data_IF_056713486221
#
_entry.id   IF_056713486221
#
_cell.length_a   1.000
_cell.length_b   1.000
_cell.length_c   1.000
_cell.angle_alpha   90.00
_cell.angle_beta   90.00
_cell.angle_gamma   90.00
#
_symmetry.space_group_name_H-M   'P 1'
#
loop_
_entity.id
_entity.type
_entity.pdbx_description
1 polymer ?
#
# COMPACT_ATOMS: atom_id res chain seq x y z
N UNK A 1 -28.98 -32.60 -6.23
CA UNK A 1 -29.81 -31.27 -5.24
C UNK A 1 -28.50 -29.80 -6.08
N UNK A 2 -28.76 -29.18 -6.70
CA UNK A 2 -28.21 -28.00 -7.61
C UNK A 2 -27.58 -26.76 -6.58
N UNK A 3 -26.95 -26.55 -6.14
CA UNK A 3 -27.09 -25.43 -4.97
C UNK A 3 -26.36 -24.47 -6.34
N UNK A 4 -27.27 -23.25 -6.09
CA UNK A 4 -26.87 -22.01 -7.05
C UNK A 4 -26.00 -20.96 -5.65
N UNK A 5 -24.60 -21.18 -6.47
CA UNK A 5 -23.65 -20.46 -6.01
C UNK A 5 -24.26 -18.83 -6.33
N UNK A 6 -24.92 -17.76 -5.26
CA UNK A 6 -25.04 -16.49 -5.39
C UNK A 6 -23.95 -16.25 -5.41
N UNK A 7 -23.32 -14.97 -6.44
CA UNK A 7 -22.12 -14.25 -6.21
C UNK A 7 -22.31 -13.42 -4.97
N UNK A 8 -21.07 -13.57 -3.97
CA UNK A 8 -21.34 -13.24 -2.82
C UNK A 8 -21.15 -11.41 -3.67
N UNK A 9 -22.00 -11.05 -3.10
CA UNK A 9 -21.45 -9.37 -3.12
C UNK A 9 -20.18 -8.90 -2.48
N UNK A 10 -19.55 -8.12 -3.22
CA UNK A 10 -17.78 -8.08 -2.75
C UNK A 10 -18.63 -6.83 -1.90
N UNK A 11 -18.87 -6.88 -0.14
CA UNK A 11 -19.18 -6.03 0.35
C UNK A 11 -17.55 -5.05 0.31
N UNK A 12 -17.38 -3.91 -0.24
CA UNK A 12 -16.74 -2.95 -0.23
C UNK A 12 -17.70 -2.55 0.59
N UNK A 13 -17.65 -2.47 2.34
CA UNK A 13 -17.63 -1.88 3.19
C UNK A 13 -16.93 -0.49 3.38
N UNK A 14 -16.84 0.55 2.44
CA UNK A 14 -15.73 1.37 3.42
C UNK A 14 -16.65 1.84 4.02
N UNK A 15 -15.78 0.97 5.40
CA UNK A 15 -16.39 2.23 6.62
C UNK A 15 -16.19 3.55 6.74
N UNK A 16 -17.33 4.63 6.69
CA UNK A 16 -17.41 5.65 6.75
C UNK A 16 -16.35 6.50 8.13
N UNK A 17 -15.90 5.13 8.89
CA UNK A 17 -14.77 5.27 10.14
C UNK A 17 -14.09 6.22 9.59
N UNK A 18 -13.46 7.37 10.27
CA UNK A 18 -12.73 7.94 9.99
C UNK A 18 -11.61 7.42 9.69
N UNK A 19 -9.95 7.77 9.74
CA UNK A 19 -8.86 7.41 9.52
C UNK A 19 -8.10 6.92 11.18
N UNK A 20 -7.87 5.62 11.11
CA UNK A 20 -7.36 5.26 12.48
C UNK A 20 -5.90 5.90 12.84
N UNK A 21 -6.05 6.25 14.13
CA UNK A 21 -4.81 7.51 14.64
C UNK A 21 -3.57 6.34 14.23
N UNK A 22 -3.17 5.32 14.55
CA UNK A 22 -2.21 4.59 13.78
C UNK A 22 -1.69 5.02 12.27
N UNK A 23 -2.63 4.81 11.21
CA UNK A 23 -2.50 5.28 10.05
C UNK A 23 -2.08 7.03 10.07
N UNK A 24 -2.80 7.85 10.87
CA UNK A 24 -3.01 9.31 10.77
C UNK A 24 -1.30 9.26 11.22
N UNK A 25 -0.55 9.00 12.22
CA UNK A 25 0.92 8.76 13.05
C UNK A 25 1.71 7.89 11.92
N UNK A 26 1.22 7.24 11.14
CA UNK A 26 2.34 6.80 10.25
C UNK A 26 2.28 7.61 8.95
N UNK A 27 1.60 8.63 8.50
CA UNK A 27 1.49 9.57 7.59
C UNK A 27 2.30 10.75 8.15
N UNK A 28 2.18 10.99 9.53
CA UNK A 28 3.13 12.00 9.97
C UNK A 28 4.84 11.48 10.03
N UNK A 29 5.07 10.51 10.28
CA UNK A 29 6.05 10.12 10.14
C UNK A 29 6.88 10.36 8.48
N UNK A 30 5.80 9.79 7.67
CA UNK A 30 6.29 10.08 5.95
C UNK A 30 6.58 11.52 6.22
N UNK A 31 5.85 12.29 6.28
CA UNK A 31 5.84 13.93 5.98
C UNK A 31 7.20 14.54 7.19
N UNK A 32 7.23 13.69 8.00
CA UNK A 32 8.62 14.42 8.86
C UNK A 32 10.03 13.55 8.45
N UNK A 33 10.08 12.02 7.28
CA UNK A 33 11.40 12.02 6.56
C UNK A 33 11.28 12.64 5.51
N UNK A 34 10.32 12.70 4.88
CA UNK A 34 10.59 13.36 3.28
C UNK A 34 9.95 14.69 3.02
N UNK A 35 9.78 15.72 4.24
CA UNK A 35 9.19 16.75 3.47
C UNK A 35 9.10 17.39 5.23
N UNK A 36 10.12 17.21 6.07
CA UNK A 36 10.56 17.57 7.36
C UNK A 36 10.26 19.36 7.23
N UNK A 37 10.40 20.33 6.82
CA UNK A 37 9.76 21.56 6.47
C UNK A 37 8.59 21.62 6.44
N UNK A 38 7.65 20.82 6.04
CA UNK A 38 6.51 21.05 6.14
C UNK A 38 5.17 21.00 7.46
N UNK A 39 5.58 21.79 8.54
CA UNK A 39 5.15 21.60 9.79
C UNK A 39 3.71 21.32 9.76
N UNK A 40 3.00 21.73 8.47
CA UNK A 40 1.26 22.07 8.38
C UNK A 40 0.80 20.92 8.42
N UNK A 41 1.21 19.86 7.41
CA UNK A 41 1.00 18.87 6.85
C UNK A 41 1.54 17.73 8.03
N UNK A 42 2.38 17.48 8.49
CA UNK A 42 2.65 17.32 9.82
C UNK A 42 1.84 17.39 11.03
N UNK A 43 1.43 18.89 11.54
CA UNK A 43 0.47 19.11 12.23
C UNK A 43 -0.68 18.93 12.62
N UNK A 44 -1.54 19.22 10.84
CA UNK A 44 -2.24 18.39 10.36
C UNK A 44 -2.77 16.76 11.36
N UNK A 45 -1.72 16.20 10.74
CA UNK A 45 -1.58 14.54 10.77
C UNK A 45 -1.60 13.86 12.36
N UNK A 46 -0.77 14.94 12.87
CA UNK A 46 -0.81 14.52 14.06
C UNK A 46 -2.34 15.04 15.48
N UNK A 47 -2.91 15.88 14.56
CA UNK A 47 -3.92 16.42 15.30
C UNK A 47 -5.16 15.21 14.71
N UNK A 48 -5.16 14.90 13.75
CA UNK A 48 -5.91 14.00 13.10
C UNK A 48 -6.30 13.00 13.80
N UNK A 49 -4.70 12.52 14.04
CA UNK A 49 -4.42 11.33 14.80
C UNK A 49 -5.37 11.34 16.40
N UNK A 50 -5.15 12.32 16.65
CA UNK A 50 -5.44 12.35 18.46
C UNK A 50 -7.60 13.41 18.13
N UNK A 51 -7.98 13.30 17.21
CA UNK A 51 -9.47 13.51 16.92
C UNK A 51 -9.93 12.23 16.60
N UNK A 52 -9.18 10.97 16.10
CA UNK A 52 -9.68 9.73 15.53
C UNK A 52 -10.44 8.98 16.78
N UNK A 53 -11.38 8.66 16.08
CA UNK A 53 -12.24 7.66 17.38
C UNK A 53 -11.39 6.16 17.74
N UNK A 54 -11.08 5.63 16.34
CA UNK A 54 -9.73 4.68 16.47
C UNK A 54 -8.45 4.99 16.94
N UNK A 55 -8.19 4.83 17.94
CA UNK A 55 -6.73 4.87 18.78
C UNK A 55 -6.27 3.94 19.24
N UNK A 56 -6.23 2.85 18.66
CA UNK A 56 -5.77 1.74 19.03
C UNK A 56 -4.33 1.12 18.56
N UNK A 57 -3.36 0.74 19.05
CA UNK A 57 -1.74 0.47 18.75
C UNK A 57 -0.90 1.61 18.78
N UNK A 58 -1.23 2.97 19.50
CA UNK A 58 -1.12 4.53 19.24
C UNK A 58 -1.20 4.64 20.73
N UNK A 59 0.59 5.27 21.41
CA UNK A 59 0.65 5.78 22.71
C UNK A 59 0.12 7.58 22.66
N UNK A 60 -0.80 7.76 22.80
CA UNK A 60 -1.19 9.29 22.50
C UNK A 60 -0.05 10.04 23.79
N UNK A 61 -0.29 9.63 24.72
CA UNK A 61 1.41 10.51 25.44
C UNK A 61 2.50 11.03 24.60
N UNK A 62 3.27 9.87 23.60
CA UNK A 62 4.13 9.98 22.63
C UNK A 62 3.72 11.16 21.71
N UNK A 63 2.63 10.94 20.98
CA UNK A 63 2.36 11.63 20.50
C UNK A 63 2.06 13.14 20.62
N UNK A 64 1.59 13.63 22.41
CA UNK A 64 1.56 14.62 22.72
C UNK A 64 2.87 15.68 23.16
N UNK A 65 3.94 14.42 23.29
CA UNK A 65 5.27 15.07 23.45
C UNK A 65 5.71 15.24 21.59
N UNK A 66 5.31 14.67 21.18
CA UNK A 66 5.57 14.66 19.17
C UNK A 66 5.43 16.23 19.13
N UNK A 67 3.78 16.52 19.10
CA UNK A 67 3.70 17.83 18.89
C UNK A 67 4.15 19.16 20.02
N UNK A 68 4.67 18.68 21.26
CA UNK A 68 5.74 19.46 21.90
C UNK A 68 6.88 20.38 21.28
N UNK A 69 7.68 18.46 20.80
CA UNK A 69 8.92 18.86 20.11
C UNK A 69 8.52 19.58 18.90
N UNK A 70 7.29 19.32 17.96
CA UNK A 70 7.39 19.97 16.59
C UNK A 70 7.17 21.67 17.55
N UNK A 71 6.68 21.87 18.28
CA UNK A 71 6.47 23.64 19.00
C UNK A 71 8.28 24.08 18.74
N UNK A 72 9.11 22.79 19.49
CA UNK A 72 10.30 23.25 19.27
C UNK A 72 11.41 23.52 18.02
N UNK A 73 10.66 22.82 17.05
CA UNK A 73 11.30 22.50 15.94
C UNK A 73 12.07 21.78 15.87
N UNK A 74 12.17 20.47 16.93
CA UNK A 74 13.24 19.31 17.17
C UNK A 74 12.34 18.17 16.00
N UNK A 75 13.14 18.13 14.68
CA UNK A 75 12.50 16.88 14.17
C UNK A 75 13.14 15.67 14.29
N UNK A 76 14.11 15.95 14.74
CA UNK A 76 14.84 14.08 15.27
C UNK A 76 14.03 13.73 16.67
N UNK A 77 13.94 14.58 17.33
CA UNK A 77 12.55 13.99 18.62
C UNK A 77 11.61 13.83 18.07
N UNK A 78 10.85 14.56 17.11
CA UNK A 78 9.34 14.21 16.58
C UNK A 78 8.96 13.16 16.56
N UNK A 79 10.01 12.48 15.20
CA UNK A 79 10.07 11.45 14.55
C UNK A 79 10.24 10.03 15.87
N UNK A 80 11.56 10.22 16.85
CA UNK A 80 11.63 9.32 18.02
C UNK A 80 10.54 8.89 18.49
N UNK A 81 9.58 10.13 18.69
CA UNK A 81 8.41 10.06 19.83
C UNK A 81 7.12 9.36 18.87
N UNK A 82 7.21 9.74 17.59
CA UNK A 82 6.19 9.01 16.84
C UNK A 82 6.45 7.47 16.63
N UNK A 83 7.37 7.18 16.05
CA UNK A 83 8.04 5.96 16.02
C UNK A 83 7.97 5.16 17.62
N UNK A 84 7.87 5.70 18.72
CA UNK A 84 7.85 5.49 19.96
C UNK A 84 6.29 4.90 20.38
N UNK A 85 5.21 5.86 19.37
CA UNK A 85 4.27 5.91 19.64
C UNK A 85 3.62 4.81 19.28
N UNK A 86 3.90 3.86 18.26
CA UNK A 86 3.67 3.03 17.57
C UNK A 86 4.31 1.83 17.61
N UNK A 87 4.68 1.62 19.17
CA UNK A 87 5.94 0.67 19.08
C UNK A 87 7.00 0.46 17.95
N UNK A 88 7.07 0.83 17.28
CA UNK A 88 8.16 0.84 15.80
C UNK A 88 9.47 1.25 16.87
N UNK A 89 10.44 0.44 16.17
CA UNK A 89 11.77 0.69 16.48
C UNK A 89 12.71 2.25 16.28
N UNK A 90 12.70 2.84 17.43
CA UNK A 90 12.95 4.06 17.15
C UNK A 90 14.68 4.49 16.16
N UNK A 91 14.31 4.91 15.23
CA UNK A 91 15.34 5.62 14.40
C UNK A 91 16.36 6.25 14.73
N UNK A 92 17.96 5.46 15.38
CA UNK A 92 18.90 6.00 15.96
C UNK A 92 19.71 6.93 14.82
N UNK A 93 19.37 7.33 13.97
CA UNK A 93 20.15 7.64 12.84
C UNK A 93 20.56 9.31 13.06
N UNK A 94 20.35 9.81 14.18
CA UNK A 94 20.68 11.18 14.24
C UNK A 94 21.40 11.09 15.53
N UNK A 95 21.44 9.98 16.79
CA UNK A 95 22.14 9.56 17.78
C UNK A 95 23.64 9.79 16.77
N UNK A 96 24.86 9.99 17.53
CA UNK A 96 26.20 9.73 17.33
C UNK A 96 26.23 8.02 17.57
N UNK A 97 25.11 6.83 16.54
CA UNK A 97 25.76 5.43 16.70
C UNK A 97 27.35 5.39 16.02
N UNK A 98 28.08 4.92 16.43
CA UNK A 98 29.12 4.18 15.67
C UNK A 98 28.43 3.62 14.85
N UNK A 99 28.61 3.71 13.76
CA UNK A 99 28.67 2.49 12.68
C UNK A 99 29.30 1.53 12.36
N UNK A 100 29.22 0.51 12.44
CA UNK A 100 30.27 -0.55 12.69
C UNK A 100 31.27 -0.48 12.15
N UNK A 101 31.79 0.50 11.13
CA UNK A 101 33.17 0.66 10.54
C UNK A 101 33.89 2.09 10.59
N UNK A 102 33.62 3.13 11.45
CA UNK A 102 34.20 4.10 11.61
C UNK A 102 35.17 3.64 12.92
N UNK A 103 36.14 3.34 11.84
CA UNK A 103 37.62 3.66 12.73
C UNK A 103 37.97 5.08 12.79
N UNK A 104 38.85 5.36 14.06
CA UNK A 104 38.85 6.46 14.75
C UNK A 104 40.57 7.11 13.70
N UNK A 105 39.84 8.19 13.11
CA UNK A 105 41.28 9.07 12.47
C UNK A 105 42.64 8.58 13.30
N UNK A 106 43.72 7.65 13.00
CA UNK A 106 44.60 7.54 12.64
C UNK A 106 44.92 6.51 13.66
N UNK A 107 43.91 4.79 14.02
CA UNK A 107 44.65 3.31 14.37
C UNK A 107 44.47 3.08 12.68
N UNK A 108 45.32 2.93 12.04
CA UNK A 108 45.68 2.46 11.09
C UNK A 108 45.53 0.61 10.66
N UNK A 109 45.63 0.01 12.29
CA UNK A 109 45.77 -1.02 12.32
C UNK A 109 44.61 -2.33 12.15
N UNK A 110 43.42 -2.12 11.67
CA UNK A 110 43.13 -2.76 11.18
C UNK A 110 43.48 -3.66 10.11
N UNK A 111 43.81 -4.64 9.79
CA UNK A 111 44.56 -5.38 8.94
C UNK A 111 43.19 -5.59 7.91
N UNK A 112 42.83 -4.80 7.27
CA UNK A 112 42.17 -5.04 6.13
C UNK A 112 42.89 -6.75 5.29
N UNK A 113 41.37 -7.57 5.03
CA UNK A 113 41.57 -8.38 4.38
C UNK A 113 42.46 -8.04 2.69
N UNK A 114 43.55 -8.33 2.40
CA UNK A 114 44.29 -7.85 1.19
C UNK A 114 43.38 -9.07 0.24
N UNK A 115 43.31 -8.61 -1.04
CA UNK A 115 42.41 -8.86 -1.99
C UNK A 115 42.70 -10.80 -2.51
N UNK A 116 43.82 -11.30 -1.41
CA UNK A 116 44.18 -12.70 -1.57
C UNK A 116 43.40 -13.53 -0.60
N UNK A 117 43.20 -12.79 0.54
CA UNK A 117 42.49 -13.08 1.90
C UNK A 117 40.72 -13.26 1.52
N UNK A 118 39.99 -14.09 1.69
CA UNK A 118 38.41 -14.00 1.31
C UNK A 118 37.98 -13.48 3.03
N UNK A 119 38.27 -12.05 3.07
CA UNK A 119 37.79 -11.49 4.30
C UNK A 119 35.89 -11.96 4.55
N UNK A 120 35.65 -12.75 4.10
CA UNK A 120 34.28 -12.75 4.27
C UNK A 120 33.92 -14.44 4.31
N UNK A 121 33.94 -14.95 5.64
CA UNK A 121 33.43 -16.17 5.49
C UNK A 121 31.78 -15.94 5.31
N UNK A 122 31.05 -15.70 4.18
CA UNK A 122 30.14 -16.07 4.11
C UNK A 122 29.62 -17.50 4.80
N UNK A 123 29.24 -17.56 6.07
CA UNK A 123 27.92 -18.93 6.20
C UNK A 123 26.99 -18.38 5.66
N UNK A 124 26.35 -17.90 4.09
CA UNK A 124 25.10 -17.81 3.78
C UNK A 124 24.76 -19.72 4.01
N UNK A 125 23.95 -19.58 5.15
CA UNK A 125 22.55 -20.48 5.07
C UNK A 125 21.90 -20.92 3.71
N UNK A 126 21.92 -21.79 2.98
CA UNK A 126 21.56 -21.63 1.85
C UNK A 126 19.92 -21.17 2.38
N UNK A 127 19.84 -20.24 1.26
CA UNK A 127 18.61 -19.63 1.37
C UNK A 127 17.31 -21.07 0.73
N UNK A 128 16.61 -21.41 1.17
CA UNK A 128 15.91 -22.71 0.50
C UNK A 128 15.43 -22.28 -0.54
N UNK A 129 15.96 -22.77 -2.18
CA UNK A 129 15.34 -22.21 -3.23
C UNK A 129 13.84 -22.25 -3.26
N UNK A 130 13.36 -22.04 -4.04
CA UNK A 130 11.92 -21.29 -4.36
C UNK A 130 11.21 -22.86 -4.37
N UNK A 131 10.64 -23.47 -3.63
CA UNK A 131 10.37 -24.81 -3.54
C UNK A 131 9.98 -26.02 -4.76
N UNK A 132 10.78 -27.02 -5.11
CA UNK A 132 9.96 -27.88 -6.07
C UNK A 132 8.41 -27.82 -6.24
N UNK A 133 7.72 -27.51 -7.86
CA UNK A 133 6.48 -27.21 -8.29
C UNK A 133 5.44 -28.11 -7.40
N UNK A 134 4.59 -26.88 -6.77
CA UNK A 134 3.86 -27.86 -5.48
C UNK A 134 2.84 -27.99 -6.19
N UNK A 135 1.81 -28.90 -5.99
CA UNK A 135 0.48 -29.90 -6.17
C UNK A 135 -0.30 -28.47 -6.54
N UNK A 136 -0.42 -27.64 -5.41
CA UNK A 136 -0.75 -26.33 -5.33
C UNK A 136 -0.53 -25.52 -6.12
N UNK A 137 0.24 -25.57 -7.18
CA UNK A 137 0.85 -24.22 -8.11
C UNK A 137 -0.09 -24.70 -9.52
N UNK A 138 -0.17 -26.40 -9.35
CA UNK A 138 -0.76 -26.76 -10.68
C UNK A 138 -2.32 -26.25 -10.27
N UNK A 139 -2.91 -26.53 -9.58
CA UNK A 139 -4.22 -25.98 -9.03
C UNK A 139 -5.14 -24.93 -8.97
N UNK A 140 -4.11 -23.92 -9.18
CA UNK A 140 -3.85 -22.85 -9.08
C UNK A 140 -4.20 -21.78 -10.86
N UNK A 141 -2.92 -22.53 -11.48
CA UNK A 141 -2.85 -22.64 -12.54
C UNK A 141 -4.16 -23.52 -13.68
N UNK A 142 -4.59 -24.48 -12.66
CA UNK A 142 -5.67 -24.71 -13.96
C UNK A 142 -7.12 -24.41 -13.25
N UNK A 143 -7.33 -23.29 -11.98
CA UNK A 143 -8.60 -22.61 -12.03
C UNK A 143 -8.33 -21.47 -12.46
N UNK A 144 -7.29 -20.55 -13.30
CA UNK A 144 -7.23 -19.46 -13.50
C UNK A 144 -7.48 -19.65 -15.74
N UNK A 145 -7.20 -20.98 -15.64
CA UNK A 145 -7.06 -21.31 -17.09
C UNK A 145 -8.17 -21.85 -17.51
N UNK A 146 -9.01 -22.40 -16.28
CA UNK A 146 -10.71 -22.68 -16.36
C UNK A 146 -11.31 -21.23 -16.66
N UNK A 147 -11.23 -20.53 -15.40
CA UNK A 147 -11.99 -19.07 -15.54
C UNK A 147 -11.35 -18.28 -17.17
N UNK A 148 -10.32 -18.34 -17.58
CA UNK A 148 -10.48 -17.54 -18.73
C UNK A 148 -11.48 -18.17 -20.09
N UNK A 149 -11.04 -19.66 -19.93
CA UNK A 149 -12.00 -20.21 -20.91
C UNK A 149 -13.53 -20.41 -20.79
N UNK A 150 -13.97 -20.04 -19.53
CA UNK A 150 -15.55 -19.83 -19.16
C UNK A 150 -15.62 -18.37 -20.04
N UNK A 151 -14.89 -17.62 -19.68
CA UNK A 151 -15.23 -16.33 -19.55
C UNK A 151 -15.04 -15.92 -21.12
N UNK A 152 -14.28 -16.66 -22.44
CA UNK A 152 -14.37 -16.48 -23.50
C UNK A 152 -15.97 -16.96 -24.44
N UNK A 153 -15.70 -18.37 -23.75
CA UNK A 153 -16.99 -19.09 -24.16
C UNK A 153 -18.43 -17.97 -23.82
N UNK A 154 -18.42 -17.51 -22.56
CA UNK A 154 -19.59 -16.32 -22.27
C UNK A 154 -19.05 -15.23 -23.54
N UNK A 155 -18.29 -14.74 -23.83
CA UNK A 155 -18.19 -13.70 -24.98
C UNK A 155 -18.56 -14.31 -25.95
N UNK A 156 -18.55 -15.08 -26.31
CA UNK A 156 -18.73 -15.84 -27.59
C UNK A 156 -20.40 -16.12 -27.41
N UNK A 157 -20.83 -16.41 -26.38
CA UNK A 157 -22.32 -16.99 -26.30
C UNK A 157 -23.40 -15.58 -26.10
N UNK A 158 -22.68 -15.17 -25.76
CA UNK A 158 -23.56 -13.56 -25.30
C UNK A 158 -23.40 -12.51 -26.48
N UNK A 159 -22.81 -12.93 -27.55
CA UNK A 159 -22.28 -11.88 -28.30
C UNK A 159 -23.44 -11.22 -28.95
N UNK A 160 -23.86 -9.70 -28.89
CA UNK A 160 -25.44 -9.28 -29.01
C UNK A 160 -24.96 -9.65 -30.82
N UNK A 161 -26.28 -10.28 -31.52
CA UNK A 161 -26.36 -10.03 -32.88
C UNK A 161 -26.73 -8.51 -33.58
N UNK A 162 -26.68 -7.80 -32.70
CA UNK A 162 -27.42 -5.94 -33.62
C UNK A 162 -26.26 -5.37 -32.96
N UNK A 163 -25.93 -4.98 -33.81
CA UNK A 163 -24.29 -3.56 -34.08
C UNK A 163 -24.93 -2.26 -33.63
N UNK A 164 -24.57 -1.63 -32.88
CA UNK A 164 -25.02 -0.14 -32.86
C UNK A 164 -25.68 0.62 -34.41
N UNK A 165 -25.21 -0.13 -35.09
CA UNK A 165 -25.51 0.75 -36.70
C UNK A 165 -26.77 0.31 -36.66
N UNK A 166 -27.24 -0.74 -36.84
CA UNK A 166 -28.69 -2.06 -36.49
C UNK A 166 -30.11 -0.57 -35.87
N UNK A 167 -29.44 0.06 -34.66
CA UNK A 167 -30.29 0.49 -33.57
C UNK A 167 -30.01 2.27 -34.09
N UNK A 168 -29.15 2.69 -34.49
CA UNK A 168 -28.61 3.82 -35.26
C UNK A 168 -29.71 4.21 -36.45
N UNK A 169 -30.19 3.23 -37.67
CA UNK A 169 -30.84 3.16 -38.90
C UNK A 169 -32.09 2.81 -38.09
N UNK A 170 -32.35 2.41 -37.09
CA UNK A 170 -34.12 2.15 -36.68
C UNK A 170 -34.49 3.62 -35.95
N UNK A 171 -33.67 4.34 -35.49
CA UNK A 171 -34.04 5.61 -34.55
C UNK A 171 -34.21 6.46 -35.89
N UNK A 172 -33.50 6.43 -36.66
CA UNK A 172 -33.50 7.48 -38.03
C UNK A 172 -34.68 7.25 -39.03
N UNK A 173 -35.28 6.11 -38.63
CA UNK A 173 -36.31 5.59 -39.72
C UNK A 173 -38.02 5.87 -38.62
N UNK A 174 -37.51 5.62 -37.56
CA UNK A 174 -38.43 6.17 -36.71
C UNK A 174 -39.09 7.89 -36.83
N UNK A 175 -37.66 8.27 -36.87
CA UNK A 175 -38.17 10.37 -36.46
C UNK A 175 -38.78 11.06 -37.72
N UNK A 176 -38.07 9.83 -38.69
CA UNK A 176 -38.55 9.81 -40.39
C UNK A 176 -40.37 9.92 -40.39
N UNK A 177 -40.82 8.90 -39.83
CA UNK A 177 -42.02 8.41 -39.69
C UNK A 177 -42.88 9.48 -39.01
N UNK A 178 -42.50 9.97 -37.77
CA UNK A 178 -43.10 10.98 -37.05
C UNK A 178 -43.55 12.21 -37.47
N UNK A 179 -42.21 12.83 -38.24
CA UNK A 179 -42.43 14.32 -39.28
C UNK A 179 -43.28 13.97 -40.62
N UNK A 180 -43.61 13.15 -40.98
CA UNK A 180 -44.63 12.44 -41.93
C UNK A 180 -45.82 12.60 -41.46
N UNK A 181 -46.53 13.07 -40.61
CA UNK A 181 -47.68 12.79 -39.91
C UNK A 181 -48.32 13.69 -39.10
N UNK A 182 -47.44 15.06 -38.39
CA UNK A 182 -47.47 16.19 -38.17
C UNK A 182 -48.02 17.56 -39.08
N UNK A 183 -47.97 17.39 -40.53
CA UNK A 183 -47.81 18.29 -41.60
C UNK A 183 -49.08 17.85 -42.52
N UNK A 184 -50.40 17.74 -41.81
CA UNK A 184 -52.17 17.69 -42.33
C UNK A 184 -52.60 19.15 -41.73
#
# INVERSE_FOLDING_TARGET
MLSLAFPGAAFAHGDEGGVPARENVLQAIAYVVNTPDDMDMITDKLTDAKESEDQEGVDMTEVDRAMQALDQGDMPQVRLLLEQSIGARADLSGLDVRHVLQVAPGSSTVSLAAGQDPGTLIVTDELTGRGAWSGSDSALIGIAAAAAAAGVLLGWRFRPAHSIHTLRRRAALAGRSADQKGGG
#
